data_IF_176786225312
#
_entry.id   IF_176786225312
#
_cell.length_a   1.000
_cell.length_b   1.000
_cell.length_c   1.000
_cell.angle_alpha   90.00
_cell.angle_beta   90.00
_cell.angle_gamma   90.00
#
_symmetry.space_group_name_H-M   'P 1'
#
loop_
_entity.id
_entity.type
_entity.pdbx_description
1 polymer ?
#
# COMPACT_ATOMS: atom_id res chain seq x y z
N UNK A 1 -7.54 13.82 1.88
CA UNK A 1 -7.91 12.59 2.71
C UNK A 1 -6.94 12.08 2.97
N UNK A 2 -6.45 11.57 4.24
CA UNK A 2 -4.97 11.45 4.49
C UNK A 2 -5.47 9.65 4.46
N UNK A 3 -4.56 9.04 3.80
CA UNK A 3 -4.07 7.68 3.69
C UNK A 3 -3.84 6.84 4.96
N UNK A 4 -3.35 7.91 5.82
CA UNK A 4 -2.79 7.41 7.78
C UNK A 4 -3.76 6.61 7.80
N UNK A 5 -5.34 7.43 7.71
CA UNK A 5 -6.25 6.58 8.57
C UNK A 5 -6.62 5.11 8.11
N UNK A 6 -6.84 4.83 6.50
CA UNK A 6 -6.87 3.31 6.21
C UNK A 6 -5.56 2.89 6.48
N UNK A 7 -4.19 2.87 6.77
CA UNK A 7 -3.49 2.42 6.91
C UNK A 7 -3.40 1.86 8.41
N UNK A 8 -3.92 3.24 9.66
CA UNK A 8 -4.09 2.79 10.84
C UNK A 8 -5.23 1.47 11.06
N UNK A 9 -5.98 1.41 10.58
CA UNK A 9 -7.40 0.56 10.64
C UNK A 9 -7.06 -0.84 10.01
N UNK A 10 -6.31 -0.53 9.19
CA UNK A 10 -6.28 -2.07 8.30
C UNK A 10 -5.05 -2.74 9.56
N UNK A 11 -4.57 -2.05 10.14
CA UNK A 11 -3.18 -2.43 10.85
C UNK A 11 -3.86 -3.18 12.51
N UNK A 12 -4.84 -2.16 12.80
CA UNK A 12 -5.96 -2.70 13.90
C UNK A 12 -6.53 -4.41 13.35
N UNK A 13 -7.10 -4.32 12.41
CA UNK A 13 -8.08 -5.49 12.06
C UNK A 13 -7.20 -6.66 12.17
N UNK A 14 -5.48 -6.73 11.41
CA UNK A 14 -4.58 -7.43 11.16
C UNK A 14 -4.38 -8.52 13.04
N UNK A 15 -4.09 -7.08 13.58
CA UNK A 15 -3.99 -7.17 14.94
C UNK A 15 -5.21 -8.06 16.07
N UNK A 16 -6.19 -7.79 15.80
CA UNK A 16 -7.39 -8.20 16.27
C UNK A 16 -7.79 -9.58 16.00
N UNK A 17 -7.74 -10.16 14.42
CA UNK A 17 -6.93 -11.46 13.67
C UNK A 17 -5.96 -11.93 14.61
N UNK A 18 -5.24 -11.48 14.93
CA UNK A 18 -3.92 -12.30 15.38
C UNK A 18 -4.02 -12.24 16.64
N UNK A 19 -4.72 -11.68 17.74
CA UNK A 19 -5.14 -12.09 18.79
C UNK A 19 -6.24 -13.09 18.57
N UNK A 20 -7.58 -12.74 18.22
CA UNK A 20 -8.26 -14.28 17.97
C UNK A 20 -7.82 -15.19 18.13
N UNK A 21 -7.07 -15.62 17.07
CA UNK A 21 -6.35 -16.90 16.81
C UNK A 21 -5.62 -17.26 18.02
N UNK A 22 -4.83 -16.35 18.48
CA UNK A 22 -4.04 -16.90 20.10
C UNK A 22 -4.96 -17.42 20.79
N UNK A 23 -6.43 -16.42 20.71
CA UNK A 23 -7.81 -16.74 21.89
C UNK A 23 -8.25 -17.93 21.71
N UNK A 24 -8.51 -18.52 20.17
CA UNK A 24 -9.01 -19.57 20.22
C UNK A 24 -8.47 -21.14 20.37
N UNK A 25 -6.98 -20.77 19.95
CA UNK A 25 -5.72 -21.72 20.53
C UNK A 25 -5.87 -22.09 21.91
N UNK A 26 -5.43 -21.09 22.19
CA UNK A 26 -5.28 -20.82 24.09
C UNK A 26 -6.52 -21.77 24.63
N UNK A 27 -7.83 -21.40 24.47
CA UNK A 27 -9.07 -22.14 24.45
C UNK A 27 -8.64 -23.63 24.28
N UNK A 28 -8.22 -23.89 23.21
CA UNK A 28 -7.92 -25.51 23.04
C UNK A 28 -7.52 -26.16 24.45
N UNK A 29 -6.88 -25.51 25.17
CA UNK A 29 -6.22 -25.84 26.79
C UNK A 29 -6.66 -25.54 27.91
N UNK A 30 -7.54 -23.88 27.71
CA UNK A 30 -8.00 -23.44 29.04
C UNK A 30 -9.46 -23.14 28.28
N UNK A 31 -10.81 -24.18 28.77
CA UNK A 31 -11.81 -24.31 28.14
C UNK A 31 -12.64 -23.05 28.84
N UNK A 32 -12.21 -21.64 28.89
CA UNK A 32 -12.75 -20.56 30.26
C UNK A 32 -13.05 -19.53 29.17
N UNK A 33 -12.01 -19.55 27.92
CA UNK A 33 -11.45 -18.43 27.08
C UNK A 33 -12.39 -17.80 26.23
N UNK A 34 -13.56 -18.50 25.79
CA UNK A 34 -14.41 -18.07 24.85
C UNK A 34 -15.21 -17.10 25.16
N UNK A 35 -15.29 -16.57 26.41
CA UNK A 35 -16.20 -15.34 26.56
C UNK A 35 -15.32 -14.29 25.83
N UNK A 36 -13.97 -13.97 25.74
CA UNK A 36 -13.02 -13.22 25.31
C UNK A 36 -13.07 -12.68 23.93
N UNK A 37 -13.47 -14.31 23.34
CA UNK A 37 -13.43 -14.04 21.83
C UNK A 37 -14.62 -13.15 21.06
N UNK A 38 -16.14 -13.67 21.50
CA UNK A 38 -17.04 -12.75 21.17
C UNK A 38 -17.04 -11.61 21.32
N UNK A 39 -16.26 -10.19 22.45
CA UNK A 39 -16.19 -9.05 22.02
C UNK A 39 -14.97 -9.01 21.25
N UNK A 40 -13.74 -9.61 20.99
CA UNK A 40 -12.91 -9.46 20.02
C UNK A 40 -13.71 -9.23 18.57
N UNK A 41 -14.98 -10.64 18.05
CA UNK A 41 -15.37 -10.88 16.97
C UNK A 41 -16.11 -9.21 16.89
N UNK A 42 -16.89 -9.35 17.76
CA UNK A 42 -17.47 -7.87 17.61
C UNK A 42 -17.10 -6.39 17.10
N UNK A 43 -15.65 -6.06 18.02
CA UNK A 43 -14.71 -5.10 17.84
C UNK A 43 -14.30 -5.61 16.57
N UNK A 44 -14.04 -6.62 16.03
CA UNK A 44 -13.08 -6.92 14.55
C UNK A 44 -14.14 -6.55 13.30
N UNK A 45 -15.54 -7.46 13.17
CA UNK A 45 -16.85 -6.34 12.64
C UNK A 45 -16.73 -4.84 12.39
N UNK A 46 -17.15 -4.01 13.38
CA UNK A 46 -17.13 -2.60 13.61
C UNK A 46 -15.86 -1.76 13.22
N UNK A 47 -14.88 -2.83 12.98
CA UNK A 47 -13.22 -2.32 12.13
C UNK A 47 -13.66 -2.59 11.03
N UNK A 48 -13.75 -3.48 10.36
CA UNK A 48 -13.74 -4.19 8.86
C UNK A 48 -15.60 -3.20 8.33
N UNK A 49 -16.42 -2.75 8.85
CA UNK A 49 -17.09 -2.10 8.40
C UNK A 49 -17.37 -0.47 8.37
N UNK A 50 -16.01 -0.01 9.64
CA UNK A 50 -15.74 1.80 9.18
C UNK A 50 -14.34 1.41 8.03
N UNK A 51 -13.65 0.78 7.99
CA UNK A 51 -12.67 0.48 7.25
C UNK A 51 -13.43 0.33 5.86
N UNK A 52 -14.34 -0.39 5.99
CA UNK A 52 -15.03 -0.27 3.96
C UNK A 52 -15.53 1.23 4.16
N UNK A 53 -16.31 1.71 5.02
CA UNK A 53 -16.54 3.07 4.68
C UNK A 53 -15.61 3.98 4.33
N UNK A 54 -14.58 4.04 4.68
CA UNK A 54 -13.62 4.74 4.39
C UNK A 54 -12.95 4.62 3.13
N UNK A 55 -12.46 3.42 3.05
CA UNK A 55 -11.90 2.88 1.96
C UNK A 55 -12.67 3.04 0.62
N UNK A 56 -13.91 2.74 0.85
CA UNK A 56 -15.28 2.96 -0.33
C UNK A 56 -15.72 4.85 -0.95
N UNK A 57 -14.69 5.74 0.09
CA UNK A 57 -14.51 7.07 -0.17
C UNK A 57 -13.16 7.58 -0.86
N UNK A 58 -12.20 7.33 -0.57
CA UNK A 58 -11.00 7.32 -0.80
C UNK A 58 -10.89 6.23 -1.96
N UNK A 59 -11.34 5.01 -2.28
CA UNK A 59 -11.13 4.87 -3.68
C UNK A 59 -12.15 5.67 -4.94
N UNK A 60 -13.40 5.53 -4.47
CA UNK A 60 -14.15 6.57 -5.36
C UNK A 60 -12.80 7.71 -6.01
N UNK A 61 -12.84 8.51 -5.20
CA UNK A 61 -12.13 9.78 -5.62
C UNK A 61 -10.63 9.41 -6.45
N UNK A 62 -9.59 8.21 -5.80
CA UNK A 62 -8.65 7.90 -6.57
C UNK A 62 -8.93 7.17 -8.10
N UNK A 63 -10.01 6.43 -7.86
CA UNK A 63 -10.45 5.69 -8.93
C UNK A 63 -10.87 6.37 -10.35
N UNK A 64 -11.71 7.65 -9.86
CA UNK A 64 -11.71 8.51 -10.93
C UNK A 64 -10.46 9.31 -11.53
N UNK A 65 -9.56 9.75 -11.11
CA UNK A 65 -8.05 10.25 -11.82
C UNK A 65 -7.09 8.96 -11.93
N UNK A 66 -7.04 7.85 -11.31
CA UNK A 66 -6.64 6.58 -11.98
C UNK A 66 -7.02 6.13 -13.46
N UNK A 67 -8.82 6.32 -13.96
CA UNK A 67 -9.29 6.04 -14.97
C UNK A 67 -8.97 6.89 -15.63
N UNK A 68 -9.21 8.21 -16.08
CA UNK A 68 -9.11 9.23 -16.61
C UNK A 68 -7.90 9.26 -17.59
N UNK A 69 -6.32 9.00 -16.17
CA UNK A 69 -5.21 8.37 -16.68
C UNK A 69 -4.87 7.32 -17.09
N UNK A 70 -5.86 6.41 -17.47
CA UNK A 70 -5.77 4.93 -17.60
C UNK A 70 -4.70 3.73 -17.30
N UNK A 71 -4.69 3.94 -16.21
CA UNK A 71 -3.79 3.71 -14.92
C UNK A 71 -4.46 1.80 -14.62
N UNK A 72 -3.23 0.88 -14.91
CA UNK A 72 -3.63 -0.17 -14.19
C UNK A 72 -2.93 -0.94 -13.51
N UNK A 73 -1.81 -0.25 -12.57
CA UNK A 73 -0.52 -1.33 -11.89
C UNK A 73 -0.41 0.20 -11.13
N UNK A 74 -0.57 1.32 -11.06
CA UNK A 74 -0.54 2.76 -9.73
C UNK A 74 -2.07 3.34 -9.71
N UNK A 75 -2.73 3.34 -8.38
CA UNK A 75 -3.41 4.10 -8.22
C UNK A 75 -2.97 5.53 -7.62
N UNK A 76 -3.78 6.59 -8.04
CA UNK A 76 -3.51 8.22 -7.94
C UNK A 76 -4.50 8.33 -7.03
N UNK A 77 -4.30 9.16 -5.99
CA UNK A 77 -5.79 9.92 -5.20
C UNK A 77 -4.94 10.87 -4.47
N UNK A 78 -6.29 12.24 -4.33
CA UNK A 78 -5.70 13.72 -3.67
C UNK A 78 -5.50 13.25 -2.19
N UNK A 79 -4.09 14.03 -1.83
CA UNK A 79 -4.18 13.98 -0.10
C UNK A 79 -4.03 15.02 0.28
N UNK A 80 -3.69 15.44 1.78
CA UNK A 80 -3.77 16.38 2.16
C UNK A 80 -2.40 16.46 3.08
N UNK A 81 -1.35 15.46 2.58
CA UNK A 81 0.02 15.10 3.17
C UNK A 81 0.87 15.80 3.67
N UNK A 82 1.05 17.18 2.82
CA UNK A 82 1.72 18.03 2.88
C UNK A 82 1.14 19.31 2.82
N UNK A 83 -0.17 19.57 3.60
CA UNK A 83 -0.80 20.76 3.26
C UNK A 83 -1.41 21.84 2.70
N UNK A 84 -1.97 22.74 2.43
CA UNK A 84 -2.38 23.81 1.57
C UNK A 84 -1.22 24.27 0.92
N UNK A 85 0.33 24.01 0.84
CA UNK A 85 1.20 24.39 0.36
C UNK A 85 0.58 24.34 -1.28
N UNK A 86 1.15 25.52 -2.43
CA UNK A 86 0.94 25.65 -3.44
C UNK A 86 0.70 24.20 -4.49
N UNK A 87 -0.51 23.62 -4.98
CA UNK A 87 -0.99 23.31 -5.95
C UNK A 87 -1.51 21.67 -4.74
N UNK A 88 -2.15 21.17 -6.40
CA UNK A 88 -2.81 19.90 -4.96
C UNK A 88 -1.88 19.10 -5.55
N UNK A 89 -1.86 18.02 -4.18
CA UNK A 89 -0.83 16.72 -3.91
C UNK A 89 -1.68 15.73 -4.21
N UNK A 90 -0.97 14.65 -4.54
CA UNK A 90 -1.74 13.57 -4.86
C UNK A 90 -0.43 12.11 -3.97
N UNK A 91 -0.76 11.39 -3.73
CA UNK A 91 -0.06 10.18 -3.73
C UNK A 91 -0.71 9.06 -4.42
N UNK A 92 0.83 8.59 -4.61
CA UNK A 92 1.32 7.42 -5.71
C UNK A 92 1.19 6.18 -4.89
N UNK A 93 0.41 4.87 -5.10
CA UNK A 93 0.25 4.10 -4.24
C UNK A 93 -0.14 2.75 -5.40
N UNK A 94 0.77 1.66 -5.16
CA UNK A 94 0.42 0.43 -5.62
C UNK A 94 -1.36 -0.12 -5.93
N UNK A 95 -1.65 -0.27 -7.02
CA UNK A 95 -2.96 -0.37 -7.06
C UNK A 95 -3.12 -1.35 -6.04
N UNK A 96 -4.10 -1.01 -4.92
CA UNK A 96 -4.39 -1.72 -3.64
C UNK A 96 -4.67 -3.20 -3.93
N UNK A 97 -5.08 -4.03 -5.16
CA UNK A 97 -6.34 -5.30 -5.53
C UNK A 97 -5.26 -5.64 -6.44
N UNK A 98 -4.35 -5.30 -6.86
CA UNK A 98 -3.50 -5.68 -8.30
C UNK A 98 -2.17 -7.02 -7.70
N UNK A 99 -2.93 -7.66 -6.34
CA UNK A 99 -2.02 -8.67 -5.92
C UNK A 99 -2.78 -9.86 -6.67
N UNK A 100 -1.51 -10.01 -7.44
CA UNK A 100 -2.22 -11.73 -8.49
C UNK A 100 -2.18 -12.79 -7.71
N UNK A 101 -2.87 -13.24 -7.89
CA UNK A 101 -2.86 -14.91 -7.09
C UNK A 101 -1.56 -15.26 -7.09
N UNK A 102 -1.05 -15.56 -6.19
CA UNK A 102 0.46 -15.68 -5.76
C UNK A 102 0.75 -17.31 -6.32
N UNK A 103 -0.18 -17.97 -6.58
CA UNK A 103 0.04 -18.92 -7.74
C UNK A 103 0.29 -18.98 -8.71
N UNK A 104 -0.14 -18.01 -9.64
CA UNK A 104 0.27 -17.98 -11.28
C UNK A 104 2.04 -17.48 -10.83
N UNK A 105 2.67 -17.41 -10.06
CA UNK A 105 3.76 -16.71 -10.01
C UNK A 105 4.82 -17.48 -9.21
N UNK A 106 4.04 -18.88 -8.68
CA UNK A 106 4.62 -19.58 -7.86
C UNK A 106 6.07 -20.43 -8.65
N UNK A 107 5.71 -20.72 -9.51
CA UNK A 107 6.49 -21.40 -10.52
C UNK A 107 7.66 -20.27 -11.52
N UNK A 108 7.01 -19.58 -11.81
CA UNK A 108 8.21 -18.11 -12.15
C UNK A 108 9.24 -17.78 -11.34
N UNK A 109 10.52 -18.33 -12.07
CA UNK A 109 11.53 -17.40 -11.10
C UNK A 109 11.38 -16.06 -10.69
N UNK A 110 11.90 -15.51 -9.83
CA UNK A 110 12.18 -14.27 -9.24
C UNK A 110 12.39 -13.13 -9.98
N UNK A 111 13.58 -13.12 -10.64
CA UNK A 111 13.50 -12.17 -11.99
C UNK A 111 12.89 -12.30 -13.03
N UNK A 112 11.94 -12.88 -13.19
CA UNK A 112 10.53 -12.94 -14.42
C UNK A 112 9.89 -12.37 -13.65
N UNK A 113 9.18 -12.70 -12.44
CA UNK A 113 8.36 -11.65 -11.83
C UNK A 113 8.81 -10.16 -11.36
N UNK A 114 9.94 -9.96 -11.43
CA UNK A 114 10.35 -8.63 -11.00
C UNK A 114 10.55 -8.05 -12.60
N UNK A 115 11.01 -8.36 -13.78
CA UNK A 115 10.52 -7.68 -15.05
C UNK A 115 9.38 -7.50 -15.57
N UNK A 116 8.35 -8.42 -15.36
CA UNK A 116 6.98 -7.85 -15.67
C UNK A 116 6.46 -6.99 -14.79
N UNK A 117 6.61 -7.10 -13.34
CA UNK A 117 6.36 -5.84 -12.35
C UNK A 117 7.24 -4.60 -13.03
N UNK A 118 8.09 -4.60 -13.54
CA UNK A 118 9.37 -3.63 -14.20
C UNK A 118 8.46 -2.81 -15.21
N UNK A 119 8.44 -3.49 -15.82
CA UNK A 119 7.59 -3.10 -17.43
C UNK A 119 6.17 -2.97 -17.18
N UNK A 120 4.98 -3.62 -15.92
CA UNK A 120 3.85 -2.57 -15.69
C UNK A 120 3.87 -1.92 -15.51
N UNK A 121 4.93 -0.76 -14.61
CA UNK A 121 4.61 0.13 -13.63
C UNK A 121 5.18 0.74 -14.42
N UNK A 122 6.65 1.07 -15.40
CA UNK A 122 6.85 1.82 -16.60
C UNK A 122 6.19 2.58 -17.71
N UNK A 123 5.10 1.77 -17.71
CA UNK A 123 3.83 2.44 -18.59
C UNK A 123 2.56 3.35 -18.05
N UNK A 124 3.08 2.97 -16.57
CA UNK A 124 1.98 3.94 -15.83
C UNK A 124 2.67 5.36 -15.32
N UNK A 125 3.90 4.84 -14.87
CA UNK A 125 5.11 5.69 -14.76
C UNK A 125 5.15 6.96 -15.43
N UNK A 126 4.89 6.74 -16.83
CA UNK A 126 4.98 7.38 -17.80
C UNK A 126 4.30 8.11 -18.47
N UNK A 127 2.31 7.78 -18.35
CA UNK A 127 1.45 8.60 -18.16
C UNK A 127 1.84 9.66 -17.07
N UNK A 128 1.60 9.05 -15.66
CA UNK A 128 1.70 10.07 -14.73
C UNK A 128 2.49 10.90 -14.59
N UNK A 129 3.84 10.92 -15.55
CA UNK A 129 4.83 11.99 -15.82
C UNK A 129 4.62 12.90 -16.68
N UNK A 130 3.84 12.77 -17.84
CA UNK A 130 3.07 13.52 -19.00
C UNK A 130 1.96 14.45 -18.12
N UNK A 131 1.34 13.64 -17.22
CA UNK A 131 -0.17 14.41 -16.56
C UNK A 131 0.54 15.27 -15.47
N UNK A 132 1.54 15.50 -14.89
CA UNK A 132 2.09 16.10 -13.81
C UNK A 132 2.65 17.08 -14.35
N UNK A 133 3.52 17.08 -15.62
CA UNK A 133 3.89 18.59 -15.70
C UNK A 133 2.59 19.39 -16.12
N UNK A 134 1.70 18.54 -16.57
CA UNK A 134 0.65 19.56 -17.58
C UNK A 134 -0.78 19.93 -16.31
N UNK A 135 -0.21 19.23 -15.78
CA UNK A 135 -1.59 20.19 -14.33
C UNK A 135 -0.41 20.43 -13.40
N UNK A 136 0.91 20.42 -13.20
CA UNK A 136 2.02 21.01 -11.94
C UNK A 136 1.49 20.17 -10.82
N UNK A 137 1.20 18.90 -10.85
CA UNK A 137 0.44 18.28 -9.68
C UNK A 137 2.25 17.87 -8.52
N UNK A 138 1.98 18.03 -7.25
CA UNK A 138 2.84 17.33 -6.60
C UNK A 138 2.30 15.74 -6.02
N UNK A 139 3.52 15.15 -6.64
CA UNK A 139 3.79 13.28 -6.32
C UNK A 139 3.78 13.01 -5.49
N UNK A 140 3.62 12.44 -4.32
CA UNK A 140 4.52 11.79 -2.73
C UNK A 140 3.92 10.50 -2.65
N UNK A 141 4.84 9.82 -2.31
CA UNK A 141 4.68 8.39 -2.11
C UNK A 141 5.67 7.88 -0.61
N UNK A 142 5.19 7.23 -0.14
CA UNK A 142 6.23 6.32 0.91
C UNK A 142 6.32 4.69 0.76
N UNK A 143 7.35 4.24 0.43
CA UNK A 143 7.61 3.06 -0.25
C UNK A 143 9.36 2.90 0.85
N UNK A 144 9.60 1.55 0.59
CA UNK A 144 10.79 0.72 0.88
C UNK A 144 11.60 0.78 -0.18
N UNK A 145 12.91 0.72 -0.02
CA UNK A 145 14.15 0.98 -0.22
C UNK A 145 13.97 0.42 -2.08
N UNK A 146 13.79 -0.80 -1.89
CA UNK A 146 13.69 -1.90 -3.02
C UNK A 146 12.79 -1.35 -4.34
N UNK A 147 11.35 -0.95 -4.11
CA UNK A 147 10.53 -0.36 -4.82
C UNK A 147 10.82 0.92 -4.97
N UNK A 148 11.01 1.89 -4.24
CA UNK A 148 12.21 3.22 -4.33
C UNK A 148 12.83 2.96 -5.37
N UNK A 149 14.01 1.99 -6.03
CA UNK A 149 14.77 1.68 -6.64
C UNK A 149 14.17 1.61 -8.22
N UNK A 150 13.35 0.73 -8.27
CA UNK A 150 12.42 0.11 -9.19
C UNK A 150 11.69 1.13 -9.95
N UNK A 151 10.78 2.08 -9.01
CA UNK A 151 9.97 3.38 -9.17
C UNK A 151 10.93 4.66 -9.65
N UNK A 152 11.89 4.45 -9.44
CA UNK A 152 13.60 5.57 -9.48
C UNK A 152 13.75 5.23 -10.83
N UNK A 153 14.02 3.65 -11.61
CA UNK A 153 14.59 3.72 -12.61
C UNK A 153 14.01 3.66 -13.76
N UNK A 154 12.31 3.60 -13.47
CA UNK A 154 11.07 3.78 -14.34
C UNK A 154 10.66 5.18 -14.39
N UNK A 155 11.16 6.10 -13.63
CA UNK A 155 10.75 7.88 -13.85
C UNK A 155 11.25 8.89 -14.55
N UNK A 156 11.45 8.17 -16.07
CA UNK A 156 12.18 8.84 -17.24
C UNK A 156 11.86 10.54 -16.60
N UNK A 157 12.81 11.00 -16.85
CA UNK A 157 12.63 13.03 -16.52
C UNK A 157 12.40 13.49 -15.32
N UNK A 158 12.57 12.21 -14.30
CA UNK A 158 12.11 12.19 -12.62
C UNK A 158 12.62 12.06 -12.18
N UNK A 159 13.24 12.66 -10.20
CA UNK A 159 14.06 12.18 -9.32
C UNK A 159 12.83 12.11 -8.17
N UNK A 160 13.18 10.98 -7.66
CA UNK A 160 12.17 10.66 -6.28
C UNK A 160 13.09 10.78 -5.07
N UNK A 161 12.82 12.81 -4.97
CA UNK A 161 13.81 13.70 -3.78
C UNK A 161 12.99 12.62 -1.92
N UNK A 162 13.79 12.34 -1.28
CA UNK A 162 13.43 12.11 0.30
C UNK A 162 13.13 13.45 1.06
N UNK A 163 12.03 13.05 1.45
CA UNK A 163 10.76 14.30 2.05
C UNK A 163 11.07 14.01 3.73
N UNK A 164 11.26 14.71 4.91
CA UNK A 164 11.49 14.49 6.07
C UNK A 164 9.72 14.77 6.57
N UNK A 165 9.46 14.22 7.46
CA UNK A 165 8.46 14.61 8.57
C UNK A 165 6.96 14.26 7.67
N UNK A 166 6.91 13.74 6.38
CA UNK A 166 5.29 12.75 5.64
C UNK A 166 5.43 11.62 6.10
N UNK A 167 6.21 11.23 7.03
CA UNK A 167 5.82 9.96 6.63
C UNK A 167 4.66 9.45 8.12
N UNK A 168 3.57 8.57 7.10
CA UNK A 168 2.62 7.66 7.64
C UNK A 168 3.15 6.92 8.52
N UNK A 169 2.73 7.00 9.96
CA UNK A 169 3.63 5.61 11.05
C UNK A 169 2.84 4.51 10.84
N UNK A 170 1.86 4.43 10.53
CA UNK A 170 1.14 3.35 10.17
C UNK A 170 1.71 2.68 8.82
N UNK A 171 2.14 2.83 7.87
CA UNK A 171 2.45 2.50 6.70
C UNK A 171 3.33 1.32 6.83
N UNK A 172 4.27 0.56 7.47
CA UNK A 172 4.85 0.11 8.34
C UNK A 172 3.78 -1.02 8.26
N UNK A 173 4.08 -2.07 7.44
CA UNK A 173 3.75 -3.19 7.24
C UNK A 173 4.06 -4.49 8.63
N UNK A 174 3.04 -5.17 9.26
CA UNK A 174 3.10 -6.12 10.38
C UNK A 174 3.71 -7.12 9.34
N UNK A 175 4.06 -8.41 10.83
CA UNK A 175 4.72 -9.49 10.28
C UNK A 175 3.65 -10.39 8.74
N UNK A 176 2.01 -10.20 9.59
CA UNK A 176 1.27 -10.87 8.49
C UNK A 176 0.71 -10.35 7.38
N UNK A 177 0.71 -9.16 7.61
CA UNK A 177 0.37 -8.02 6.31
C UNK A 177 2.05 -8.09 5.09
N UNK A 178 2.60 -8.45 5.73
CA UNK A 178 4.30 -8.57 4.79
C UNK A 178 4.24 -9.94 3.94
N UNK A 179 3.63 -11.18 4.91
CA UNK A 179 3.59 -12.17 4.23
C UNK A 179 2.41 -12.70 3.24
N UNK A 180 1.39 -12.24 3.57
CA UNK A 180 0.88 -12.19 2.60
C UNK A 180 0.77 -11.30 1.31
N UNK A 181 1.32 -9.87 1.61
CA UNK A 181 1.89 -9.69 0.18
C UNK A 181 3.00 -10.05 -0.35
N UNK A 182 3.74 -10.42 0.11
CA UNK A 182 5.04 -11.29 -0.19
C UNK A 182 4.61 -12.61 -1.33
N UNK A 183 3.13 -13.40 -0.70
CA UNK A 183 3.12 -14.37 -1.55
C UNK A 183 2.25 -13.85 -2.85
N UNK A 184 1.12 -12.62 -2.73
CA UNK A 184 0.43 -12.34 -3.37
C UNK A 184 0.99 -11.62 -4.77
N UNK A 185 2.49 -10.94 -4.88
CA UNK A 185 3.63 -10.06 -5.37
C UNK A 185 4.06 -11.57 -5.80
N UNK A 186 4.97 -12.48 -5.00
CA UNK A 186 5.81 -13.06 -5.02
C UNK A 186 5.68 -14.97 -5.80
N UNK A 187 4.74 -15.34 -5.07
CA UNK A 187 4.35 -16.93 -4.82
C UNK A 187 4.53 -17.36 -3.76
N UNK A 188 5.64 -16.55 -3.26
CA UNK A 188 6.56 -17.16 -1.99
C UNK A 188 6.62 -16.36 -0.73
N UNK A 189 6.07 -16.80 0.14
CA UNK A 189 6.05 -16.24 1.50
C UNK A 189 7.44 -15.81 1.91
N UNK A 190 7.84 -15.42 2.36
CA UNK A 190 8.98 -14.54 3.01
C UNK A 190 8.55 -13.77 4.41
N UNK A 191 9.24 -14.65 5.49
CA UNK A 191 9.35 -13.83 6.67
C UNK A 191 10.05 -12.61 7.24
N UNK A 192 11.81 -13.43 7.05
CA UNK A 192 12.72 -13.02 7.04
C UNK A 192 13.22 -11.92 5.99
N UNK A 193 12.67 -11.50 4.83
CA UNK A 193 13.36 -10.31 3.87
C UNK A 193 12.28 -9.03 4.02
N UNK A 194 10.85 -8.80 5.49
CA UNK A 194 10.74 -8.21 5.60
C UNK A 194 11.66 -6.86 6.07
N UNK A 195 11.13 -5.43 4.84
CA UNK A 195 11.39 -4.35 5.11
C UNK A 195 12.07 -3.51 6.41
N UNK A 196 12.86 -3.06 6.55
CA UNK A 196 13.05 -2.68 7.76
C UNK A 196 12.57 -1.13 7.77
N UNK A 197 13.11 -0.66 6.10
CA UNK A 197 13.18 1.06 6.32
C UNK A 197 12.12 1.35 5.24
N UNK A 198 11.48 2.40 5.74
CA UNK A 198 10.31 3.00 4.96
C UNK A 198 10.41 4.73 4.90
N UNK A 199 10.45 5.11 3.71
CA UNK A 199 10.98 6.62 3.59
C UNK A 199 9.52 7.06 2.27
N UNK A 200 9.33 8.54 3.04
CA UNK A 200 8.30 9.31 2.04
C UNK A 200 9.06 10.16 0.83
N UNK A 201 8.72 9.91 -0.22
CA UNK A 201 9.33 10.75 -1.51
C UNK A 201 8.48 11.40 -2.53
N UNK A 202 8.90 12.65 -3.08
CA UNK A 202 8.35 13.25 -3.89
C UNK A 202 9.27 13.30 -5.03
N UNK A 203 8.38 13.35 -6.25
CA UNK A 203 8.60 13.09 -7.45
C UNK A 203 8.84 14.63 -7.90
N UNK A 204 10.58 15.37 -8.31
CA UNK A 204 10.40 16.24 -8.79
C UNK A 204 11.03 16.14 -10.41
N UNK A 205 10.92 17.15 -11.34
CA UNK A 205 11.00 17.29 -12.48
C UNK A 205 12.68 17.35 -12.47
N UNK A 206 12.90 16.29 -13.15
CA UNK A 206 14.60 16.97 -13.85
C UNK A 206 14.51 18.26 -14.65
N UNK A 207 14.68 19.39 -14.44
CA UNK A 207 15.44 20.68 -15.66
C UNK A 207 16.44 19.55 -17.08
#
# INVERSE_FOLDING_TARGET
>A
MNSRIIHQREKYIYFTIFVLIGVLILNMFINMLLLLAYPLLFGLIVQVILLQKIKKSFYRNGKELTEQLKLKNIFLVESDILGDEEGTVYEVHQMPFAFSNGLINKEKGYKVVKQEYERKVKEDLTKISKWQVTRKARLVTTTHLRLYTIWQKNSTGYQLKKIEDCMDPYVRMNLIQWMIASFCTTGRIKYDKKPKEWVSYEWITLR
#
